data_IF_026137139823
#
_entry.id   IF_026137139823
#
_cell.length_a   1.000
_cell.length_b   1.000
_cell.length_c   1.000
_cell.angle_alpha   90.00
_cell.angle_beta   90.00
_cell.angle_gamma   90.00
#
_symmetry.space_group_name_H-M   'P 1'
#
loop_
_entity.id
_entity.type
_entity.pdbx_description
1 polymer ?
#
# COMPACT_ATOMS: atom_id res chain seq x y z
N UNK A 1 -2.43 39.12 3.68
CA UNK A 1 -3.22 39.68 3.05
C UNK A 1 -5.31 38.75 3.61
N UNK A 2 -6.37 39.67 3.86
CA UNK A 2 -7.14 38.14 4.56
C UNK A 2 -7.33 36.91 3.34
N UNK A 3 -7.57 36.76 2.23
CA UNK A 3 -7.93 36.03 1.02
C UNK A 3 -6.90 35.30 1.44
N UNK A 4 -5.80 35.10 1.94
CA UNK A 4 -5.01 34.17 2.06
C UNK A 4 -5.53 32.66 3.09
N UNK A 5 -6.14 33.72 4.08
CA UNK A 5 -6.57 32.87 5.34
C UNK A 5 -7.60 31.81 5.57
N UNK A 6 -8.77 32.36 4.50
CA UNK A 6 -10.01 32.09 4.15
C UNK A 6 -9.61 30.88 3.03
N UNK A 7 -8.64 30.70 2.61
CA UNK A 7 -8.69 29.68 1.28
C UNK A 7 -7.79 28.23 2.39
N UNK A 8 -6.61 28.72 3.44
CA UNK A 8 -6.47 27.56 3.84
C UNK A 8 -7.43 26.87 4.51
N UNK A 9 -8.32 27.91 5.52
CA UNK A 9 -9.14 26.89 6.07
C UNK A 9 -10.38 26.51 5.40
N UNK A 10 -10.49 26.81 4.46
CA UNK A 10 -11.20 25.97 2.94
C UNK A 10 -11.50 24.60 2.91
N UNK A 11 -9.72 24.54 2.25
CA UNK A 11 -9.48 24.03 2.15
C UNK A 11 -9.25 22.45 3.34
N UNK A 12 -8.93 23.13 4.24
CA UNK A 12 -8.56 22.42 5.72
C UNK A 12 -10.15 21.58 6.25
N UNK A 13 -11.10 22.45 6.01
CA UNK A 13 -12.67 21.91 5.94
C UNK A 13 -13.17 20.67 4.41
N UNK A 14 -12.68 20.84 3.36
CA UNK A 14 -12.74 20.03 2.37
C UNK A 14 -12.29 18.70 2.67
N UNK A 15 -10.75 18.64 3.09
CA UNK A 15 -10.14 17.68 3.48
C UNK A 15 -10.85 16.65 4.42
N UNK A 16 -11.25 17.42 5.71
CA UNK A 16 -11.59 17.18 6.74
C UNK A 16 -12.78 16.05 6.75
N UNK A 17 -13.96 17.04 6.36
CA UNK A 17 -14.95 16.79 5.16
C UNK A 17 -14.85 15.10 4.54
N UNK A 18 -13.84 15.22 3.43
CA UNK A 18 -13.78 14.22 2.96
C UNK A 18 -13.19 12.89 3.89
N UNK A 19 -12.67 13.00 4.19
CA UNK A 19 -11.87 11.98 5.44
C UNK A 19 -12.65 11.41 6.31
N UNK A 20 -13.73 12.29 6.54
CA UNK A 20 -15.18 11.92 7.66
C UNK A 20 -16.06 10.83 6.60
N UNK A 21 -16.22 11.52 5.34
CA UNK A 21 -17.25 10.72 4.44
C UNK A 21 -16.40 9.19 4.19
N UNK A 22 -15.00 9.32 4.08
CA UNK A 22 -14.41 8.09 3.69
C UNK A 22 -14.40 6.97 4.89
N UNK A 23 -14.65 7.32 6.26
CA UNK A 23 -14.63 6.82 7.26
C UNK A 23 -15.97 6.53 7.98
N UNK A 24 -16.93 7.15 7.48
CA UNK A 24 -18.53 6.84 7.55
C UNK A 24 -18.42 4.99 7.13
N UNK A 25 -17.87 4.69 6.33
CA UNK A 25 -18.44 3.55 6.25
C UNK A 25 -17.29 2.18 7.00
N UNK A 26 -16.31 2.11 8.05
CA UNK A 26 -15.68 1.53 8.34
C UNK A 26 -16.38 1.60 9.77
N UNK A 27 -15.93 0.06 9.93
CA UNK A 27 -16.55 -0.90 11.17
C UNK A 27 -15.39 -1.35 11.98
N UNK A 28 -15.30 -0.30 13.14
CA UNK A 28 -14.04 -0.89 14.01
C UNK A 28 -14.81 -2.11 14.88
N UNK A 29 -13.66 -3.14 15.20
CA UNK A 29 -13.99 -3.81 16.72
C UNK A 29 -14.27 -3.45 17.90
N UNK A 30 -15.73 -3.57 18.26
CA UNK A 30 -15.47 -3.56 19.93
C UNK A 30 -14.66 -4.51 20.42
N UNK A 31 -13.55 -2.95 21.34
CA UNK A 31 -12.81 -3.74 22.12
C UNK A 31 -12.33 -2.61 22.71
N UNK A 32 -11.42 -3.34 24.13
CA UNK A 32 -10.81 -2.19 24.54
C UNK A 32 -9.44 -1.16 23.96
N UNK A 33 -9.37 -1.52 22.53
CA UNK A 33 -8.63 -0.58 21.69
C UNK A 33 -9.09 0.37 20.91
N UNK A 34 -10.65 0.23 21.16
CA UNK A 34 -11.52 0.75 19.87
C UNK A 34 -11.01 2.35 19.53
N UNK A 35 -10.42 3.34 20.88
CA UNK A 35 -10.04 3.80 20.60
C UNK A 35 -8.85 4.36 19.74
N UNK A 36 -7.51 3.55 19.92
CA UNK A 36 -6.60 3.23 19.05
C UNK A 36 -6.86 3.34 17.80
N UNK A 37 -7.16 2.31 17.42
CA UNK A 37 -7.81 1.50 16.13
C UNK A 37 -8.28 2.44 15.17
N UNK A 38 -9.13 3.57 16.23
CA UNK A 38 -10.08 4.96 15.22
C UNK A 38 -8.99 5.53 15.01
N UNK A 39 -8.14 6.20 16.16
CA UNK A 39 -7.05 7.01 15.86
C UNK A 39 -6.51 6.51 14.36
N UNK A 40 -5.64 5.57 14.44
CA UNK A 40 -5.20 4.87 13.12
C UNK A 40 -5.81 4.63 12.00
N UNK A 41 -6.96 4.51 11.92
CA UNK A 41 -7.77 4.56 11.08
C UNK A 41 -7.52 6.04 9.89
N UNK A 42 -7.82 7.18 11.30
CA UNK A 42 -7.95 8.59 10.94
C UNK A 42 -6.51 8.41 9.97
N UNK A 43 -5.37 8.28 10.83
CA UNK A 43 -3.68 8.62 10.32
C UNK A 43 -3.76 7.71 9.01
N UNK A 44 -4.01 6.54 8.81
CA UNK A 44 -3.73 5.95 7.80
C UNK A 44 -4.47 6.28 6.63
N UNK A 45 -6.13 6.85 6.66
CA UNK A 45 -6.41 7.51 5.37
C UNK A 45 -6.31 8.63 4.97
N UNK A 46 -5.77 9.51 6.28
CA UNK A 46 -4.47 10.69 5.91
C UNK A 46 -3.42 10.74 5.30
N UNK A 47 -2.55 9.54 5.32
CA UNK A 47 -1.82 9.14 4.51
C UNK A 47 -1.97 8.54 3.32
N UNK A 48 -3.24 8.42 2.57
CA UNK A 48 -3.87 8.04 1.39
C UNK A 48 -4.25 8.94 0.69
N UNK A 49 -3.81 8.59 -0.61
CA UNK A 49 -4.31 10.26 -1.28
C UNK A 49 -5.55 9.89 -1.60
N UNK A 50 -6.02 11.21 -2.19
CA UNK A 50 -5.23 12.18 -3.19
C UNK A 50 -4.52 13.39 -2.57
N UNK A 51 -4.81 13.96 -1.14
CA UNK A 51 -4.62 14.71 -0.82
C UNK A 51 -3.94 14.82 0.60
N UNK A 52 -2.76 14.94 0.26
CA UNK A 52 -1.67 15.19 1.59
C UNK A 52 -1.22 16.34 2.37
N UNK A 53 -2.28 16.49 3.08
CA UNK A 53 -1.92 17.96 3.79
C UNK A 53 -0.91 17.71 5.17
N UNK A 54 0.39 18.92 4.34
CA UNK A 54 1.50 18.29 5.40
C UNK A 54 2.20 19.78 5.59
N UNK A 55 1.69 20.17 7.45
CA UNK A 55 2.67 21.52 8.01
C UNK A 55 3.82 21.92 7.38
N UNK A 56 3.76 23.03 6.73
CA UNK A 56 5.20 24.34 6.69
C UNK A 56 6.02 23.23 4.77
N UNK A 57 5.41 22.28 4.39
CA UNK A 57 5.41 21.55 2.77
C UNK A 57 4.50 21.81 1.89
N UNK A 58 4.67 22.15 0.34
CA UNK A 58 3.14 22.31 -0.63
C UNK A 58 2.72 20.97 -0.57
N UNK A 59 1.63 21.61 -0.69
CA UNK A 59 0.56 20.14 -0.97
C UNK A 59 1.02 19.03 -1.91
N UNK A 60 1.46 18.23 -1.91
CA UNK A 60 1.54 17.23 -2.52
C UNK A 60 0.56 16.13 -3.37
N UNK A 61 0.33 16.46 -4.41
CA UNK A 61 -1.18 15.28 -4.59
C UNK A 61 -0.96 13.93 -5.47
N UNK A 62 -1.20 13.08 -4.28
CA UNK A 62 -0.85 11.71 -4.54
C UNK A 62 -2.14 11.15 -5.11
N UNK A 63 -1.97 9.99 -6.08
CA UNK A 63 -2.94 9.45 -6.85
C UNK A 63 -3.57 8.80 -6.17
N UNK A 64 -4.84 8.38 -6.29
CA UNK A 64 -5.86 7.56 -5.19
C UNK A 64 -5.52 6.21 -5.20
N UNK A 65 -5.27 5.64 -4.08
CA UNK A 65 -4.66 4.65 -3.52
C UNK A 65 -3.30 4.65 -3.14
N UNK A 66 -2.31 5.56 -3.52
CA UNK A 66 -1.25 5.58 -2.72
C UNK A 66 -1.08 5.79 -1.53
N UNK A 67 -0.43 5.50 -0.31
CA UNK A 67 -0.28 5.19 1.02
C UNK A 67 1.13 5.03 1.06
N UNK A 68 0.92 6.52 1.62
CA UNK A 68 2.76 6.78 1.95
C UNK A 68 3.16 6.35 3.62
N UNK A 69 4.03 6.40 3.66
CA UNK A 69 4.38 5.67 5.25
C UNK A 69 4.65 7.12 6.24
N UNK A 70 4.87 8.03 5.59
CA UNK A 70 4.52 9.10 6.94
C UNK A 70 3.94 10.57 6.08
N UNK A 71 3.95 12.04 6.83
CA UNK A 71 3.62 12.72 6.31
C UNK A 71 4.65 13.41 5.75
N UNK A 72 6.20 13.77 6.54
CA UNK A 72 6.96 14.43 6.13
C UNK A 72 8.20 13.62 5.86
N UNK A 73 9.15 14.41 5.12
CA UNK A 73 10.51 14.20 4.66
C UNK A 73 10.55 12.40 3.94
N UNK A 74 11.80 11.64 4.37
CA UNK A 74 11.64 10.35 3.46
C UNK A 74 10.88 9.83 3.56
N UNK A 75 9.70 9.74 4.66
CA UNK A 75 8.42 8.99 4.69
C UNK A 75 7.54 9.34 3.83
N UNK A 76 7.74 10.23 2.82
CA UNK A 76 6.48 10.80 1.73
C UNK A 76 6.95 9.89 0.80
N UNK A 77 6.79 8.65 0.40
CA UNK A 77 6.92 7.64 -0.56
C UNK A 77 6.12 6.71 -0.21
N UNK A 78 5.49 6.11 -1.13
CA UNK A 78 4.77 5.01 -1.03
C UNK A 78 5.71 3.72 -1.33
N UNK A 79 5.96 2.33 -0.14
CA UNK A 79 6.38 1.17 -0.20
C UNK A 79 5.56 0.39 -0.20
N UNK A 80 5.81 -1.20 -1.84
CA UNK A 80 4.62 -1.59 -1.96
C UNK A 80 4.12 -2.48 -0.51
N UNK A 81 4.97 -3.24 0.23
CA UNK A 81 4.81 -3.53 1.83
C UNK A 81 3.88 -2.98 2.48
N UNK A 82 4.13 -1.55 2.91
CA UNK A 82 3.10 -0.76 4.06
C UNK A 82 1.57 -0.30 3.46
N UNK A 83 1.48 -0.22 1.77
CA UNK A 83 0.33 -0.29 1.00
C UNK A 83 0.04 -1.14 0.89
N UNK A 84 0.43 -2.93 1.00
CA UNK A 84 -0.25 -3.94 1.12
C UNK A 84 -0.87 -4.19 2.51
N UNK A 85 -0.20 -3.78 3.75
CA UNK A 85 -0.64 -3.72 4.89
C UNK A 85 -2.05 -2.96 4.80
N UNK A 86 -1.93 -1.47 4.33
CA UNK A 86 -3.17 -0.73 4.43
C UNK A 86 -4.18 -1.39 3.93
N UNK A 87 -3.71 -1.75 2.57
CA UNK A 87 -5.06 -2.33 1.89
C UNK A 87 -5.61 -3.63 2.50
N UNK A 88 -4.78 -4.42 3.39
CA UNK A 88 -5.56 -5.34 4.54
C UNK A 88 -6.47 -4.86 5.65
N UNK A 89 -6.03 -3.74 6.13
CA UNK A 89 -6.40 -2.72 6.90
C UNK A 89 -7.73 -2.25 6.77
N UNK A 90 -7.89 -1.30 5.70
CA UNK A 90 -8.70 -0.97 5.02
C UNK A 90 -10.13 -1.98 4.62
N UNK A 91 -9.75 -3.39 3.94
CA UNK A 91 -10.70 -4.41 3.86
C UNK A 91 -11.14 -4.95 5.33
N UNK A 92 -10.47 -4.91 6.30
CA UNK A 92 -10.59 -5.44 7.52
C UNK A 92 -11.66 -5.05 8.27
N UNK A 93 -11.98 -3.36 8.21
CA UNK A 93 -12.50 -2.42 8.37
C UNK A 93 -14.19 -2.22 7.40
N UNK A 94 -14.43 -2.99 6.69
CA UNK A 94 -15.69 -2.48 5.69
C UNK A 94 -14.86 -1.51 4.17
N UNK A 95 -13.85 -0.76 4.72
CA UNK A 95 -13.41 0.22 3.47
C UNK A 95 -13.09 -0.58 2.20
N UNK A 96 -14.05 -1.10 1.67
CA UNK A 96 -13.57 -1.85 0.19
C UNK A 96 -13.20 -1.15 -1.08
N UNK A 97 -13.31 0.04 -1.03
CA UNK A 97 -13.09 0.93 -1.97
C UNK A 97 -11.52 1.31 -1.80
N UNK A 98 -11.67 1.86 -0.65
CA UNK A 98 -9.73 2.13 -0.09
C UNK A 98 -8.86 1.05 -0.29
N UNK A 99 -9.72 -0.05 -0.09
CA UNK A 99 -8.23 -1.15 -0.17
C UNK A 99 -7.84 -1.75 -1.67
N UNK A 100 -9.04 -1.59 -2.58
CA UNK A 100 -9.24 -1.77 -3.88
C UNK A 100 -8.28 -1.02 -4.62
N UNK A 101 -8.89 0.53 -4.10
CA UNK A 101 -8.05 1.93 -4.94
C UNK A 101 -6.09 1.43 -4.27
N UNK A 102 -6.22 0.86 -3.20
CA UNK A 102 -4.59 0.71 -2.83
C UNK A 102 -3.95 -0.32 -3.59
N UNK A 103 -4.62 -1.52 -4.59
CA UNK A 103 -4.07 -2.74 -5.09
C UNK A 103 -4.22 -2.19 -6.74
N UNK A 104 -5.05 -1.29 -7.07
CA UNK A 104 -5.18 -0.39 -8.18
C UNK A 104 -3.62 0.65 -8.10
N UNK A 105 -3.26 1.06 -7.52
CA UNK A 105 -2.34 2.03 -7.79
C UNK A 105 -0.93 1.20 -7.24
N UNK A 106 -0.85 0.07 -6.47
CA UNK A 106 0.27 -0.96 -6.85
C UNK A 106 0.58 -1.57 -7.99
N UNK A 107 -0.55 -1.91 -8.98
CA UNK A 107 -0.42 -2.51 -9.95
C UNK A 107 -0.16 -1.30 -11.16
N UNK A 108 -0.30 -0.20 -10.78
CA UNK A 108 -0.04 0.74 -12.03
C UNK A 108 1.52 1.08 -11.90
N UNK A 109 2.21 1.22 -10.38
CA UNK A 109 3.70 1.44 -9.88
C UNK A 109 4.79 0.06 -10.55
N UNK A 110 4.04 -0.88 -10.28
CA UNK A 110 4.87 -2.35 -10.65
C UNK A 110 5.44 -2.50 -11.60
N UNK A 111 6.58 -2.72 -11.50
CA UNK A 111 7.68 -3.00 -12.63
C UNK A 111 6.99 -4.30 -13.54
N UNK A 112 7.30 -4.19 -14.96
CA UNK A 112 7.23 -5.22 -16.07
C UNK A 112 7.11 -6.30 -15.74
N UNK A 113 8.42 -6.64 -15.32
CA UNK A 113 8.54 -8.28 -14.73
C UNK A 113 7.88 -8.67 -13.66
N UNK A 114 6.89 -8.05 -12.86
CA UNK A 114 5.91 -8.08 -11.93
C UNK A 114 6.52 -7.93 -10.37
N UNK A 115 7.67 -7.54 -9.81
CA UNK A 115 8.40 -7.04 -9.01
C UNK A 115 8.17 -5.54 -8.55
N UNK A 116 8.57 -5.63 -7.80
CA UNK A 116 8.62 -3.88 -7.25
C UNK A 116 10.40 -3.20 -7.25
N UNK A 117 10.46 -2.15 -7.09
CA UNK A 117 11.15 -1.30 -6.59
C UNK A 117 10.73 -0.89 -5.04
N UNK A 118 12.24 -0.46 -4.46
CA UNK A 118 11.92 -0.31 -2.60
C UNK A 118 11.20 0.43 -2.73
N UNK A 119 10.67 1.82 -2.97
CA UNK A 119 9.51 3.14 -3.07
C UNK A 119 9.42 3.72 -4.40
N UNK A 120 8.26 4.58 -3.97
CA UNK A 120 7.85 5.00 -5.05
C UNK A 120 7.34 6.49 -5.22
N UNK A 121 7.61 7.39 -5.82
CA UNK A 121 7.07 8.77 -5.28
C UNK A 121 5.62 9.44 -5.87
N UNK A 122 5.04 10.18 -5.37
CA UNK A 122 3.57 10.47 -5.96
C UNK A 122 3.63 10.60 -7.21
N UNK A 123 4.32 10.49 -8.31
CA UNK A 123 4.49 10.22 -9.33
C UNK A 123 4.57 8.66 -10.31
N UNK A 124 4.69 7.77 -8.80
CA UNK A 124 5.25 6.21 -9.51
C UNK A 124 6.50 6.18 -9.90
N UNK A 125 7.51 7.56 -10.32
CA UNK A 125 8.79 7.42 -10.26
C UNK A 125 9.49 6.68 -8.79
N UNK A 126 10.95 5.95 -9.06
CA UNK A 126 11.88 5.70 -8.41
C UNK A 126 12.58 7.08 -7.56
N UNK A 127 12.59 6.91 -6.36
CA UNK A 127 13.31 8.47 -5.92
C UNK A 127 14.71 8.33 -5.76
N UNK A 128 15.59 6.94 -5.75
CA UNK A 128 16.94 7.06 -5.46
C UNK A 128 17.52 5.34 -6.02
N UNK A 129 18.13 5.13 -6.34
CA UNK A 129 19.25 4.16 -6.70
C UNK A 129 19.61 2.69 -5.18
N UNK A 130 18.18 2.66 -4.41
CA UNK A 130 17.78 1.56 -3.61
C UNK A 130 17.56 0.44 -4.62
N UNK A 131 18.28 -0.77 -3.77
CA UNK A 131 17.82 -1.91 -4.54
C UNK A 131 16.38 -2.39 -4.74
N UNK A 132 16.15 -3.22 -5.84
CA UNK A 132 14.29 -3.23 -5.82
C UNK A 132 14.13 -4.73 -4.65
N UNK A 133 13.05 -4.69 -3.36
CA UNK A 133 12.89 -5.74 -2.71
C UNK A 133 11.79 -6.63 -3.11
N UNK A 134 12.41 -7.84 -3.08
CA UNK A 134 11.47 -8.64 -3.46
C UNK A 134 10.74 -9.89 -2.64
N UNK A 135 10.04 -8.70 -1.73
CA UNK A 135 8.75 -8.97 -0.90
C UNK A 135 7.73 -8.37 -1.67
N UNK A 136 8.04 -7.31 -2.15
CA UNK A 136 6.77 -6.40 -2.79
C UNK A 136 5.47 -7.17 -3.41
N UNK A 137 5.72 -8.39 -4.05
CA UNK A 137 5.11 -8.68 -4.92
C UNK A 137 3.97 -9.72 -3.89
N UNK A 138 4.73 -10.51 -3.17
CA UNK A 138 4.23 -11.44 -2.39
C UNK A 138 3.40 -10.53 -1.33
N UNK A 139 3.36 -10.07 -1.08
CA UNK A 139 2.77 -8.61 -0.16
C UNK A 139 1.53 -7.86 -0.36
N UNK A 140 2.10 -8.44 -2.09
CA UNK A 140 0.32 -7.42 -3.06
C UNK A 140 -0.43 -8.71 -2.70
N UNK A 141 -0.18 -10.04 -3.52
CA UNK A 141 -0.83 -10.91 -3.70
C UNK A 141 -1.50 -11.63 -2.05
N UNK A 142 -0.80 -11.28 -1.16
CA UNK A 142 -1.69 -11.16 -0.09
C UNK A 142 -2.32 -10.60 0.38
N UNK A 143 -2.06 -8.97 0.11
CA UNK A 143 -3.18 -7.79 0.49
C UNK A 143 -4.30 -8.58 -0.66
N UNK A 144 -4.12 -8.70 -1.79
CA UNK A 144 -5.28 -8.94 -2.40
C UNK A 144 -6.28 -10.45 -2.24
N UNK A 145 -5.90 -11.69 -1.22
CA UNK A 145 -6.12 -12.50 -1.02
C UNK A 145 -6.71 -12.22 0.48
N UNK A 146 -6.50 -11.10 1.18
CA UNK A 146 -7.56 -10.76 2.45
C UNK A 146 -8.53 -10.58 1.83
N UNK A 147 -8.54 -9.19 0.55
CA UNK A 147 -9.25 -8.24 0.65
C UNK A 147 -10.85 -9.20 0.26
N UNK A 148 -10.21 -10.50 -0.65
CA UNK A 148 -11.24 -11.52 -1.39
C UNK A 148 -11.74 -12.18 0.12
N UNK A 149 -10.83 -12.70 0.92
CA UNK A 149 -11.26 -12.78 2.05
C UNK A 149 -12.35 -12.19 3.52
N UNK A 150 -12.85 -10.89 2.71
CA UNK A 150 -13.44 -10.12 3.34
C UNK A 150 -14.16 -9.61 2.48
N UNK A 151 -14.75 -10.24 1.15
CA UNK A 151 -15.65 -10.51 0.77
C UNK A 151 -15.92 -9.94 -0.66
N UNK A 152 -14.59 -9.43 -1.72
CA UNK A 152 -14.43 -9.09 -2.71
C UNK A 152 -14.17 -9.94 -3.73
N UNK A 153 -15.71 -9.64 -4.43
CA UNK A 153 -15.40 -11.07 -5.81
C UNK A 153 -14.11 -10.91 -6.38
N UNK A 154 -14.09 -12.05 -7.01
CA UNK A 154 -12.85 -12.23 -8.12
C UNK A 154 -12.89 -11.29 -8.89
N UNK A 155 -13.72 -10.78 -9.93
CA UNK A 155 -14.23 -10.32 -11.08
C UNK A 155 -13.44 -8.47 -11.19
N UNK A 156 -14.13 -8.76 -9.46
CA UNK A 156 -14.38 -7.19 -8.91
C UNK A 156 -11.98 -6.69 -9.23
N UNK A 157 -11.70 -7.62 -8.74
CA UNK A 157 -10.40 -7.88 -8.28
C UNK A 157 -9.39 -7.96 -9.58
N UNK A 158 -9.75 -8.90 -10.36
CA UNK A 158 -9.79 -8.94 -11.86
C UNK A 158 -10.00 -7.83 -13.09
N UNK A 159 -10.82 -7.07 -12.40
CA UNK A 159 -11.00 -5.69 -13.04
C UNK A 159 -10.52 -4.62 -12.54
N UNK A 160 -9.77 -4.19 -11.23
CA UNK A 160 -8.81 -3.38 -10.74
C UNK A 160 -7.59 -3.53 -10.93
N UNK A 161 -6.98 -4.75 -10.73
CA UNK A 161 -5.66 -4.90 -10.16
C UNK A 161 -5.11 -6.12 -11.17
N UNK A 162 -6.12 -6.85 -11.83
CA UNK A 162 -5.84 -8.53 -12.24
C UNK A 162 -4.69 -8.74 -13.16
N UNK A 163 -4.53 -7.52 -13.89
CA UNK A 163 -3.29 -7.66 -14.45
C UNK A 163 -1.75 -7.73 -13.45
N UNK A 164 -1.73 -6.81 -13.24
CA UNK A 164 -0.78 -6.77 -12.03
C UNK A 164 -0.40 -7.59 -10.84
N UNK A 165 -1.62 -8.79 -10.30
CA UNK A 165 -1.80 -9.91 -9.96
C UNK A 165 -1.21 -11.26 -10.60
N UNK A 166 -1.42 -10.94 -11.92
CA UNK A 166 -0.90 -12.49 -12.75
C UNK A 166 0.64 -11.89 -12.82
N UNK A 167 0.94 -10.53 -13.11
CA UNK A 167 2.69 -10.33 -13.21
C UNK A 167 3.18 -10.98 -11.61
N UNK A 168 2.37 -10.34 -10.62
CA UNK A 168 3.39 -10.30 -9.49
C UNK A 168 3.30 -11.87 -9.21
N UNK A 169 2.33 -12.83 -9.73
CA UNK A 169 2.55 -14.88 -9.62
C UNK A 169 3.70 -15.35 -10.38
N UNK A 170 3.87 -14.40 -11.63
CA UNK A 170 4.85 -14.62 -12.66
C UNK A 170 6.12 -14.18 -12.37
N UNK A 171 6.60 -13.15 -11.08
CA UNK A 171 7.59 -12.90 -10.42
C UNK A 171 8.03 -14.11 -9.80
N UNK A 172 6.67 -13.81 -8.29
CA UNK A 172 7.24 -15.11 -7.31
C UNK A 172 7.57 -16.51 -7.79
N UNK A 173 6.68 -16.86 -8.98
CA UNK A 173 7.17 -18.48 -9.42
C UNK A 173 8.54 -18.24 -10.44
N UNK A 174 9.04 -16.80 -10.90
CA UNK A 174 10.41 -16.93 -11.07
C UNK A 174 11.31 -16.81 -10.36
N UNK A 175 11.45 -16.19 -9.15
CA UNK A 175 12.02 -16.08 -8.16
C UNK A 175 12.15 -17.32 -7.23
N UNK A 176 11.25 -18.42 -7.19
CA UNK A 176 11.28 -19.62 -6.72
C UNK A 176 11.92 -20.55 -7.44
N UNK A 177 11.61 -20.29 -9.05
CA UNK A 177 12.16 -21.68 -10.30
C UNK A 177 14.19 -21.76 -9.99
N UNK A 178 14.08 -22.36 -8.86
CA UNK A 178 15.65 -22.47 -8.06
C UNK A 178 15.52 -23.88 -7.83
N UNK A 179 16.86 -24.81 -7.68
CA UNK A 179 17.41 -26.17 -7.39
C UNK A 179 16.48 -25.95 -5.69
N UNK A 180 16.50 -25.48 -5.04
CA UNK A 180 16.21 -25.21 -3.43
C UNK A 180 14.50 -24.66 -3.52
N UNK A 181 14.05 -24.08 -4.67
CA UNK A 181 12.65 -23.62 -4.22
C UNK A 181 11.91 -22.65 -3.60
N UNK A 182 13.55 -21.80 -3.16
CA UNK A 182 13.97 -20.25 -2.48
C UNK A 182 13.82 -19.53 -2.77
N UNK A 183 13.05 -18.51 -2.78
CA UNK A 183 13.61 -17.04 -3.48
C UNK A 183 15.14 -16.62 -3.28
N UNK A 184 15.89 -15.85 -3.97
CA UNK A 184 17.07 -15.78 -3.55
C UNK A 184 17.31 -14.60 -2.34
N UNK A 185 18.42 -14.14 -1.92
CA UNK A 185 18.66 -13.08 -0.99
C UNK A 185 18.17 -11.73 -1.68
N UNK A 186 17.56 -10.78 -1.07
CA UNK A 186 16.88 -9.73 -1.21
C UNK A 186 16.73 -8.73 -0.24
N UNK A 187 17.31 -7.32 -0.02
CA UNK A 187 16.88 -6.30 0.98
C UNK A 187 15.73 -6.40 1.16
N UNK A 188 15.64 -6.59 2.65
CA UNK A 188 14.10 -6.88 3.09
C UNK A 188 13.95 -5.58 3.78
N UNK A 189 12.59 -5.46 4.72
CA UNK A 189 11.64 -4.16 5.41
C UNK A 189 13.16 -3.07 5.86
N UNK A 190 14.62 -4.08 6.16
CA UNK A 190 15.79 -3.10 6.87
C UNK A 190 16.24 -2.01 5.66
N UNK A 191 15.89 -2.43 4.48
CA UNK A 191 17.03 -1.88 3.21
C UNK A 191 18.07 -1.74 3.13
N UNK A 192 19.15 -2.91 3.81
CA UNK A 192 20.47 -3.29 3.76
C UNK A 192 20.44 -4.35 2.42
N UNK A 193 21.62 -4.15 2.05
CA UNK A 193 21.94 -5.53 1.23
C UNK A 193 22.24 -6.42 2.19
N UNK A 194 21.50 -7.93 1.69
CA UNK A 194 21.68 -8.95 2.52
C UNK A 194 22.17 -9.90 1.40
N UNK A 195 22.91 -11.18 2.57
CA UNK A 195 23.32 -12.15 1.70
C UNK A 195 23.21 -13.06 1.31
N UNK A 196 22.00 -13.30 2.66
CA UNK A 196 21.20 -14.54 2.83
C UNK A 196 19.80 -14.56 2.86
N UNK A 197 19.04 -15.37 2.48
CA UNK A 197 17.70 -15.27 2.20
C UNK A 197 17.02 -15.10 3.94
N UNK A 198 16.25 -14.02 4.04
CA UNK A 198 15.70 -13.61 5.45
C UNK A 198 13.84 -14.09 5.64
N UNK A 199 13.74 -13.93 6.28
CA UNK A 199 12.57 -14.76 6.80
C UNK A 199 11.66 -13.38 6.30
N UNK A 200 12.39 -12.14 6.38
CA UNK A 200 11.32 -10.93 5.46
C UNK A 200 11.16 -11.15 3.65
N UNK A 201 12.08 -11.74 3.35
CA UNK A 201 11.69 -12.15 1.82
C UNK A 201 11.19 -13.00 1.56
N UNK A 202 11.34 -14.63 2.35
CA UNK A 202 10.80 -15.75 2.73
C UNK A 202 9.05 -15.75 2.92
N UNK A 203 9.05 -14.59 3.99
CA UNK A 203 7.23 -15.41 4.19
C UNK A 203 6.61 -14.97 3.39
N UNK A 204 6.62 -13.41 2.60
CA UNK A 204 5.96 -12.54 1.89
C UNK A 204 5.85 -13.44 0.45
N UNK A 205 7.07 -14.00 -0.21
CA UNK A 205 6.78 -15.04 -1.23
C UNK A 205 6.09 -16.54 -0.81
N UNK A 206 6.10 -17.00 0.29
CA UNK A 206 5.29 -18.09 0.69
C UNK A 206 3.62 -17.86 0.69
N UNK A 207 3.71 -16.46 1.70
CA UNK A 207 2.03 -16.21 1.71
C UNK A 207 1.48 -15.45 0.16
N UNK A 208 2.18 -14.96 -0.01
CA UNK A 208 1.76 -14.60 -1.44
C UNK A 208 1.33 -15.74 -2.51
N UNK A 209 2.16 -16.85 -2.58
CA UNK A 209 1.66 -17.98 -3.55
C UNK A 209 0.77 -19.03 -2.82
N UNK A 210 0.67 -18.91 -1.54
CA UNK A 210 -0.34 -19.45 -1.05
C UNK A 210 -1.85 -18.50 -1.33
N UNK A 211 -2.11 -17.56 -1.24
CA UNK A 211 -3.15 -16.51 -1.51
C UNK A 211 -3.27 -16.18 -3.15
N UNK A 212 -2.57 -17.15 -4.20
CA UNK A 212 -2.48 -17.34 -5.61
C UNK A 212 -3.40 -18.61 -5.94
N UNK A 213 -3.29 -19.54 -5.21
CA UNK A 213 -3.39 -20.79 -5.17
C UNK A 213 -5.09 -20.98 -5.20
#
# INVERSE_FOLDING_TARGET
GPGTRVRASARGSEAASRQRRRRSGARLPESRWAGLADDALADLLALTGPILATQGQPPTVFPTGAVVAGPVGGWRYTWPRDASFAAAAFSAVGLRDEALAVLAHLAEVQRPDGGFEARYTASGGVPDSRPAQGDGAGWMLWAAGRVMADGAGIDELGTVCGAGLVRAVGNLMALTDTPSHLPPASPDYWEVPERVLTLGTAAPVLLGLEAAA
#
